data_IF_398476486837
#
_entry.id   IF_398476486837
#
_cell.length_a   1.000
_cell.length_b   1.000
_cell.length_c   1.000
_cell.angle_alpha   90.00
_cell.angle_beta   90.00
_cell.angle_gamma   90.00
#
_symmetry.space_group_name_H-M   'P 1'
#
loop_
_entity.id
_entity.type
_entity.pdbx_description
1 polymer ?
#
# COMPACT_ATOMS: atom_id res chain seq x y z
N UNK A 1 18.61 3.79 -16.69
CA UNK A 1 17.74 5.34 -15.58
C UNK A 1 17.31 6.03 -16.94
N UNK A 2 16.06 6.59 -16.61
CA UNK A 2 15.22 7.26 -17.33
C UNK A 2 16.53 9.25 -17.39
N UNK A 3 16.61 9.71 -18.19
CA UNK A 3 17.45 11.17 -18.14
C UNK A 3 16.42 11.97 -18.91
N UNK A 4 16.14 12.88 -18.23
CA UNK A 4 15.32 13.48 -18.76
C UNK A 4 16.49 15.63 -19.66
N UNK A 5 16.43 14.93 -21.00
CA UNK A 5 17.24 16.31 -21.70
C UNK A 5 16.71 17.29 -21.41
N UNK A 6 17.04 19.04 -21.35
CA UNK A 6 16.11 19.88 -21.80
C UNK A 6 17.37 21.04 -22.59
N UNK A 7 16.79 21.11 -23.32
CA UNK A 7 17.60 22.23 -24.48
C UNK A 7 17.62 23.57 -24.25
N UNK A 8 18.07 24.79 -23.91
CA UNK A 8 17.74 25.97 -24.10
C UNK A 8 18.27 26.87 -25.20
N UNK A 9 17.89 27.57 -25.60
CA UNK A 9 18.33 29.12 -26.09
C UNK A 9 18.87 29.87 -24.80
N UNK A 10 20.05 29.89 -24.92
CA UNK A 10 20.55 31.15 -23.97
C UNK A 10 21.52 32.61 -24.41
N UNK A 11 21.31 33.13 -25.52
CA UNK A 11 22.00 33.91 -26.32
C UNK A 11 22.14 33.68 -27.80
N UNK A 12 21.82 34.95 -28.18
CA UNK A 12 22.05 35.44 -29.60
C UNK A 12 22.52 36.58 -30.13
N UNK A 13 24.02 36.66 -30.48
CA UNK A 13 24.76 37.52 -30.88
C UNK A 13 24.29 37.76 -32.55
N UNK A 14 24.80 39.23 -32.90
CA UNK A 14 24.36 39.14 -34.06
C UNK A 14 25.76 40.00 -34.56
N UNK A 15 26.40 39.57 -35.18
CA UNK A 15 27.75 40.39 -36.14
C UNK A 15 27.34 40.50 -37.73
N UNK A 16 28.60 41.16 -37.94
CA UNK A 16 28.14 41.66 -39.53
C UNK A 16 27.89 42.58 -40.03
N UNK A 17 27.07 42.74 -40.92
CA UNK A 17 26.84 43.85 -41.56
C UNK A 17 25.12 44.13 -41.21
N UNK A 18 24.80 44.90 -40.98
CA UNK A 18 22.90 45.48 -40.58
C UNK A 18 22.32 45.33 -41.68
N UNK A 19 21.06 44.80 -41.15
CA UNK A 19 20.10 44.08 -41.97
C UNK A 19 18.72 44.24 -41.77
N UNK A 20 18.73 45.23 -40.55
CA UNK A 20 17.47 45.28 -39.93
C UNK A 20 17.53 44.68 -38.14
N UNK A 21 16.76 44.92 -37.50
CA UNK A 21 16.82 44.36 -35.82
C UNK A 21 15.55 43.50 -35.51
N UNK A 22 14.65 43.39 -36.16
CA UNK A 22 13.03 43.42 -35.97
C UNK A 22 13.54 41.55 -36.68
N UNK A 23 13.94 41.17 -35.62
CA UNK A 23 14.61 39.40 -36.31
C UNK A 23 13.37 38.42 -35.64
N UNK A 24 12.71 37.44 -36.13
CA UNK A 24 12.38 36.17 -36.05
C UNK A 24 12.98 34.78 -36.09
N UNK A 25 13.13 34.08 -35.74
CA UNK A 25 13.71 33.00 -35.13
C UNK A 25 13.20 31.81 -34.86
N UNK A 26 12.99 30.73 -36.17
CA UNK A 26 12.36 28.99 -36.14
C UNK A 26 13.41 28.04 -35.95
N UNK A 27 13.65 27.90 -34.75
CA UNK A 27 14.40 26.17 -34.41
C UNK A 27 13.59 25.35 -34.53
N UNK A 28 14.15 23.96 -35.49
CA UNK A 28 13.82 22.89 -35.44
C UNK A 28 14.42 22.08 -34.68
N UNK A 29 14.29 20.68 -33.72
CA UNK A 29 15.08 20.37 -32.96
C UNK A 29 14.54 19.13 -32.67
N UNK A 30 14.52 17.85 -33.97
CA UNK A 30 14.48 16.98 -34.03
C UNK A 30 12.72 16.88 -34.26
N UNK A 31 12.66 17.65 -34.87
CA UNK A 31 10.87 17.89 -35.52
C UNK A 31 10.24 18.88 -34.71
N UNK A 32 10.89 19.22 -33.21
CA UNK A 32 9.93 19.77 -32.26
C UNK A 32 10.26 21.15 -32.64
N UNK A 33 9.39 22.49 -33.00
CA UNK A 33 9.77 23.79 -33.43
C UNK A 33 9.41 25.05 -32.37
N UNK A 34 10.04 25.83 -31.89
CA UNK A 34 10.21 26.50 -31.14
C UNK A 34 10.66 28.11 -31.84
N UNK A 35 9.55 29.23 -31.66
CA UNK A 35 10.18 30.22 -32.17
C UNK A 35 10.23 31.24 -30.86
N UNK A 36 11.11 32.34 -31.43
CA UNK A 36 11.83 33.52 -30.39
C UNK A 36 11.83 34.50 -31.78
N UNK A 37 11.28 35.78 -31.20
CA UNK A 37 10.95 36.89 -31.77
C UNK A 37 11.82 37.88 -31.05
N UNK A 38 12.25 38.93 -31.22
CA UNK A 38 13.10 39.73 -30.69
C UNK A 38 13.81 41.20 -31.42
N UNK A 39 14.06 42.35 -31.02
CA UNK A 39 14.73 43.16 -31.77
C UNK A 39 16.33 43.19 -30.97
N UNK A 40 17.66 43.08 -32.18
CA UNK A 40 18.57 42.99 -31.67
C UNK A 40 19.06 43.50 -33.25
N UNK A 41 20.27 44.96 -32.92
CA UNK A 41 21.22 45.01 -33.72
C UNK A 41 22.34 44.79 -34.25
N UNK A 42 23.38 44.80 -35.36
CA UNK A 42 24.06 44.34 -35.68
C UNK A 42 25.52 45.12 -34.46
N UNK A 43 26.44 44.55 -34.30
CA UNK A 43 27.28 44.15 -32.84
C UNK A 43 26.52 44.14 -31.30
N UNK A 44 25.28 43.91 -31.36
CA UNK A 44 24.89 43.52 -29.92
C UNK A 44 24.17 42.26 -29.86
N UNK A 45 24.32 41.77 -28.85
CA UNK A 45 23.49 40.81 -28.43
C UNK A 45 22.00 40.37 -27.69
N UNK A 46 21.56 39.00 -27.34
CA UNK A 46 20.20 39.03 -26.38
C UNK A 46 20.24 37.64 -25.88
N UNK A 47 20.11 37.87 -24.35
CA UNK A 47 19.60 36.73 -23.95
C UNK A 47 18.91 35.94 -23.45
N UNK A 48 18.70 34.71 -23.52
CA UNK A 48 17.29 34.45 -23.52
C UNK A 48 17.27 32.73 -22.44
N UNK A 49 15.87 32.45 -22.13
CA UNK A 49 15.93 31.38 -21.38
C UNK A 49 14.79 30.51 -22.08
N UNK A 50 15.05 30.25 -23.12
CA UNK A 50 13.72 29.71 -24.20
C UNK A 50 14.26 28.54 -23.97
N UNK A 51 13.40 27.17 -23.78
CA UNK A 51 13.30 25.98 -24.14
C UNK A 51 13.02 25.97 -25.45
N UNK A 52 14.28 25.09 -26.29
CA UNK A 52 14.13 24.88 -27.88
C UNK A 52 13.64 23.38 -27.97
N UNK A 53 14.02 22.34 -27.00
CA UNK A 53 13.78 20.51 -26.60
C UNK A 53 13.76 20.68 -25.38
N UNK A 54 12.78 19.41 -25.07
CA UNK A 54 13.15 18.63 -24.15
C UNK A 54 12.59 16.84 -24.33
N UNK A 55 13.46 16.05 -23.90
CA UNK A 55 12.41 14.84 -24.01
C UNK A 55 13.35 13.66 -23.11
N UNK A 56 12.86 12.52 -22.90
CA UNK A 56 13.67 11.15 -21.82
C UNK A 56 14.40 10.76 -23.10
N UNK A 57 15.16 10.12 -22.55
CA UNK A 57 16.14 9.58 -23.01
C UNK A 57 16.84 8.18 -22.14
N UNK A 58 17.33 7.48 -22.35
CA UNK A 58 18.18 6.31 -21.94
C UNK A 58 19.37 6.74 -21.80
N UNK A 59 20.27 6.11 -20.60
CA UNK A 59 21.55 6.74 -20.76
C UNK A 59 22.46 6.31 -21.65
N UNK A 60 23.45 7.10 -22.21
CA UNK A 60 24.60 7.40 -23.13
C UNK A 60 24.48 8.15 -23.79
N UNK A 61 24.58 8.63 -25.38
CA UNK A 61 24.87 10.10 -25.79
C UNK A 61 23.43 10.11 -26.63
N UNK A 62 23.12 11.35 -26.95
CA UNK A 62 21.91 11.83 -27.48
C UNK A 62 22.33 12.82 -28.83
N UNK A 63 22.52 12.52 -30.36
CA UNK A 63 22.81 13.60 -31.41
C UNK A 63 21.41 14.53 -31.69
N UNK A 64 21.49 15.88 -31.10
CA UNK A 64 20.03 16.38 -31.71
C UNK A 64 20.52 17.62 -33.03
N UNK A 65 20.06 16.84 -34.07
CA UNK A 65 20.12 17.87 -34.99
C UNK A 65 18.96 19.14 -35.05
N UNK A 66 20.14 20.25 -34.82
CA UNK A 66 19.38 21.55 -34.76
C UNK A 66 19.19 22.50 -36.12
N UNK A 67 18.11 22.85 -36.33
CA UNK A 67 18.30 23.78 -37.31
C UNK A 67 17.66 25.22 -36.77
N UNK A 68 17.95 26.19 -37.69
CA UNK A 68 17.43 27.78 -37.63
C UNK A 68 16.86 28.21 -38.89
N UNK A 69 15.78 28.81 -39.00
CA UNK A 69 15.43 29.66 -39.92
C UNK A 69 15.04 30.98 -39.39
N UNK A 70 15.97 32.08 -39.96
CA UNK A 70 15.94 33.41 -39.66
C UNK A 70 15.41 33.90 -40.69
N UNK A 71 14.18 35.16 -40.09
CA UNK A 71 13.40 36.08 -41.47
C UNK A 71 13.79 37.62 -40.38
N UNK A 72 14.04 38.18 -41.06
CA UNK A 72 14.00 40.16 -41.03
C UNK A 72 12.65 40.33 -41.42
N UNK A 73 11.53 41.01 -40.40
CA UNK A 73 10.55 41.54 -40.55
C UNK A 73 10.26 43.19 -40.72
N UNK A 74 11.12 43.03 -41.69
CA UNK A 74 10.68 44.39 -42.86
C UNK A 74 9.41 44.49 -43.50
N UNK A 75 8.59 45.42 -43.58
CA UNK A 75 7.48 45.98 -44.35
C UNK A 75 7.74 45.65 -45.88
N UNK A 76 8.77 45.52 -45.97
CA UNK A 76 8.99 45.58 -47.93
C UNK A 76 9.80 44.61 -48.37
N UNK A 77 10.60 43.74 -47.61
CA UNK A 77 11.46 42.95 -47.65
C UNK A 77 11.71 42.00 -46.79
N UNK A 78 11.56 40.77 -46.77
CA UNK A 78 11.64 39.74 -45.51
C UNK A 78 13.25 39.45 -46.17
N UNK A 79 14.25 39.61 -45.25
CA UNK A 79 15.13 39.05 -45.72
C UNK A 79 15.02 37.27 -44.46
N UNK A 80 15.59 36.75 -45.60
CA UNK A 80 16.20 34.89 -44.81
C UNK A 80 17.32 34.28 -44.80
N UNK A 81 17.30 33.66 -43.87
CA UNK A 81 18.89 32.69 -43.59
C UNK A 81 18.29 31.33 -43.14
N UNK A 82 19.88 30.70 -42.97
CA UNK A 82 19.12 29.40 -42.30
C UNK A 82 20.33 28.54 -41.62
N UNK A 83 20.49 28.71 -40.96
CA UNK A 83 21.55 27.51 -40.15
C UNK A 83 21.68 25.75 -39.61
N UNK A 84 22.14 25.30 -39.82
CA UNK A 84 22.28 23.58 -38.86
C UNK A 84 23.57 23.48 -38.21
N UNK A 85 23.12 22.66 -37.21
CA UNK A 85 24.58 22.00 -36.33
C UNK A 85 24.00 20.70 -35.63
N UNK A 86 24.30 19.59 -35.49
CA UNK A 86 24.34 18.90 -34.40
C UNK A 86 24.86 19.18 -33.01
N UNK A 87 24.07 18.82 -32.29
CA UNK A 87 24.76 18.51 -30.99
C UNK A 87 24.71 17.64 -30.40
N UNK A 88 25.92 17.09 -30.15
CA UNK A 88 26.17 15.87 -29.47
C UNK A 88 25.97 16.00 -27.93
N UNK A 89 25.49 15.17 -27.59
CA UNK A 89 25.40 15.59 -25.78
C UNK A 89 25.26 14.48 -25.14
N UNK A 90 26.19 14.27 -23.85
CA UNK A 90 26.68 13.18 -23.21
C UNK A 90 25.42 13.16 -21.95
N UNK A 91 24.52 11.94 -21.98
CA UNK A 91 23.72 12.09 -20.92
C UNK A 91 23.77 11.83 -19.70
N UNK A 92 26.02 11.63 -19.72
CA UNK A 92 25.99 10.82 -18.26
C UNK A 92 26.78 12.34 -17.71
N UNK A 93 26.84 12.80 -18.26
CA UNK A 93 27.30 14.92 -17.64
C UNK A 93 26.39 15.68 -17.51
N UNK A 94 26.44 15.51 -15.92
CA UNK A 94 24.53 16.38 -15.37
C UNK A 94 25.11 17.65 -15.12
N UNK A 95 26.11 18.35 -15.52
CA UNK A 95 26.38 19.83 -15.68
C UNK A 95 25.94 20.34 -16.69
N UNK A 96 25.61 21.60 -16.73
CA UNK A 96 24.89 22.45 -18.16
C UNK A 96 25.71 22.54 -19.05
N UNK A 97 26.37 21.77 -20.36
CA UNK A 97 26.46 21.62 -21.34
C UNK A 97 26.66 23.03 -22.90
N UNK A 98 27.16 23.41 -23.05
CA UNK A 98 26.88 24.57 -23.74
C UNK A 98 27.34 23.75 -25.44
N UNK A 99 26.72 24.67 -26.34
CA UNK A 99 27.08 24.31 -27.85
C UNK A 99 26.91 25.66 -28.72
N UNK A 100 27.40 26.07 -29.47
CA UNK A 100 27.21 27.25 -30.19
C UNK A 100 27.72 26.94 -31.92
N UNK A 101 26.69 27.59 -32.07
CA UNK A 101 26.64 27.90 -34.11
C UNK A 101 26.20 29.04 -34.71
N UNK A 102 26.77 29.02 -35.92
CA UNK A 102 26.47 30.37 -36.82
C UNK A 102 25.57 29.65 -37.59
N UNK A 103 24.78 31.05 -38.10
CA UNK A 103 24.32 30.86 -39.56
C UNK A 103 23.88 32.05 -39.80
N UNK A 104 24.06 32.69 -41.29
CA UNK A 104 24.21 33.56 -42.25
C UNK A 104 22.56 34.06 -43.05
N UNK A 105 22.61 35.57 -42.62
CA UNK A 105 21.49 36.18 -43.50
C UNK A 105 21.82 36.64 -44.83
N UNK A 106 21.56 36.46 -46.04
CA UNK A 106 22.19 37.41 -46.82
C UNK A 106 20.71 38.43 -47.18
N UNK A 107 21.05 39.65 -47.23
CA UNK A 107 20.29 40.77 -47.41
C UNK A 107 19.75 40.49 -48.97
N UNK A 108 18.17 40.52 -49.78
CA UNK A 108 17.80 40.21 -51.02
C UNK A 108 17.28 41.96 -51.20
N UNK A 109 16.72 42.80 -50.51
CA UNK A 109 15.91 44.10 -50.57
C UNK A 109 16.49 45.13 -50.95
N UNK A 110 16.92 46.30 -50.47
CA UNK A 110 17.91 47.83 -50.80
C UNK A 110 19.06 47.25 -50.14
N UNK A 111 19.87 46.63 -49.26
CA UNK A 111 20.67 46.40 -48.70
C UNK A 111 20.86 45.55 -49.53
N UNK A 112 20.74 45.02 -50.40
CA UNK A 112 21.44 43.77 -51.26
C UNK A 112 22.59 43.17 -51.32
N UNK A 113 22.96 42.30 -50.90
CA UNK A 113 24.42 41.48 -50.89
C UNK A 113 25.20 41.63 -49.27
N UNK A 114 24.51 42.69 -48.52
CA UNK A 114 24.58 42.46 -47.34
C UNK A 114 24.55 41.54 -46.05
N UNK A 115 25.82 41.25 -45.65
CA UNK A 115 25.75 39.58 -44.81
C UNK A 115 25.60 39.73 -43.54
N UNK A 116 24.70 39.46 -42.67
CA UNK A 116 24.39 39.11 -41.26
C UNK A 116 24.98 38.20 -40.66
N UNK A 117 25.69 37.70 -39.56
CA UNK A 117 26.20 36.28 -39.10
C UNK A 117 25.40 36.41 -37.87
N UNK A 118 24.72 35.34 -37.20
CA UNK A 118 23.97 35.30 -35.90
C UNK A 118 24.50 33.89 -35.18
N UNK A 119 25.17 34.15 -34.04
CA UNK A 119 25.93 33.10 -33.52
C UNK A 119 24.85 32.54 -32.46
N UNK A 120 24.39 31.64 -32.20
CA UNK A 120 23.22 30.99 -31.31
C UNK A 120 24.50 30.08 -30.14
N UNK A 121 23.68 30.68 -29.06
CA UNK A 121 24.56 29.91 -27.54
C UNK A 121 23.55 28.79 -27.40
N UNK A 122 23.55 28.01 -27.17
CA UNK A 122 22.42 26.56 -26.46
C UNK A 122 22.76 26.23 -25.45
N UNK A 123 22.26 25.75 -23.97
CA UNK A 123 22.31 25.26 -23.22
C UNK A 123 21.35 23.79 -22.83
N UNK A 124 22.59 22.61 -22.73
CA UNK A 124 21.97 21.28 -22.31
C UNK A 124 21.94 21.35 -20.96
N UNK A 125 20.57 21.01 -20.27
CA UNK A 125 20.70 20.40 -18.88
C UNK A 125 20.01 19.17 -18.80
N UNK A 126 20.67 18.53 -18.10
CA UNK A 126 20.57 16.89 -18.13
C UNK A 126 19.96 16.73 -16.85
N UNK A 127 18.84 15.85 -16.44
CA UNK A 127 18.08 15.25 -15.47
C UNK A 127 18.21 14.01 -15.17
N UNK A 128 18.84 13.52 -14.14
CA UNK A 128 18.61 11.99 -13.74
C UNK A 128 16.66 11.80 -13.17
N UNK A 129 16.08 11.12 -13.78
CA UNK A 129 14.58 11.60 -13.04
C UNK A 129 14.47 9.42 -12.27
N UNK A 130 14.53 9.91 -10.71
CA UNK A 130 13.96 8.80 -10.03
C UNK A 130 12.73 8.91 -9.44
N UNK A 131 12.25 7.78 -8.90
CA UNK A 131 11.56 7.87 -8.33
C UNK A 131 11.51 7.92 -6.76
N UNK A 132 10.54 8.37 -5.84
CA UNK A 132 10.47 8.43 -4.58
C UNK A 132 9.49 7.77 -4.13
N UNK A 133 9.66 6.76 -3.30
CA UNK A 133 8.38 6.54 -2.53
C UNK A 133 8.46 6.79 -0.71
N UNK A 134 7.13 7.61 -0.40
CA UNK A 134 7.42 8.14 1.01
C UNK A 134 6.28 7.35 1.94
N UNK A 135 6.89 7.13 3.26
CA UNK A 135 5.37 5.79 3.87
C UNK A 135 4.38 7.06 5.04
N UNK A 136 4.49 8.49 4.41
CA UNK A 136 3.77 9.49 5.19
C UNK A 136 4.38 10.19 6.13
N UNK A 137 5.22 9.24 7.18
CA UNK A 137 6.32 9.71 7.78
C UNK A 137 7.50 10.52 7.49
N UNK A 138 7.32 11.13 6.30
CA UNK A 138 8.65 11.73 5.34
C UNK A 138 9.74 10.73 5.46
N UNK A 139 9.38 9.90 5.70
CA UNK A 139 10.92 8.22 5.45
C UNK A 139 10.72 7.72 4.14
N UNK A 140 11.74 8.05 3.34
CA UNK A 140 11.76 7.25 2.07
C UNK A 140 12.17 5.63 2.03
N UNK A 141 11.06 5.29 1.32
CA UNK A 141 10.66 3.65 1.73
C UNK A 141 11.88 3.56 0.69
N UNK A 142 13.01 2.09 0.59
CA UNK A 142 14.32 1.34 -0.42
C UNK A 142 13.64 0.15 -0.56
N UNK A 143 14.01 -0.14 -1.47
CA UNK A 143 13.55 -1.81 -1.79
C UNK A 143 13.87 -2.75 -0.64
N UNK A 144 13.45 -3.64 -0.51
CA UNK A 144 13.09 -4.19 0.44
C UNK A 144 12.75 -4.03 2.39
N UNK A 145 12.43 -2.47 2.22
CA UNK A 145 12.24 -1.98 3.34
C UNK A 145 10.70 -2.10 3.81
N UNK A 146 10.54 -2.49 4.96
CA UNK A 146 9.55 -2.33 5.55
C UNK A 146 8.73 -1.34 6.15
N UNK A 147 6.89 -1.24 5.20
CA UNK A 147 6.28 -0.32 5.70
C UNK A 147 5.29 -1.16 6.73
N UNK A 148 4.55 -0.10 7.03
CA UNK A 148 3.58 -0.62 8.70
C UNK A 148 2.27 -0.29 9.01
N UNK A 149 1.63 -1.39 8.77
CA UNK A 149 -0.30 -0.94 9.30
C UNK A 149 0.21 -0.27 10.60
N UNK A 150 0.26 1.00 11.12
CA UNK A 150 0.35 1.12 12.37
C UNK A 150 -0.95 0.65 14.05
N UNK A 151 -0.26 0.42 15.19
CA UNK A 151 -0.61 0.16 16.07
C UNK A 151 -2.52 0.46 16.57
N UNK A 152 -2.71 1.47 16.35
CA UNK A 152 -4.17 2.26 16.01
C UNK A 152 -4.60 1.89 14.42
N UNK A 153 -5.06 0.45 13.63
CA UNK A 153 -4.93 0.45 12.49
C UNK A 153 -5.03 1.23 11.76
N UNK A 154 -4.19 1.49 10.32
CA UNK A 154 -4.28 2.66 9.52
C UNK A 154 -3.45 1.94 8.84
N UNK A 155 -3.37 1.96 7.44
CA UNK A 155 -2.93 1.84 6.12
C UNK A 155 -1.40 2.68 6.08
N UNK A 156 -0.29 2.62 5.94
CA UNK A 156 0.55 3.68 5.70
C UNK A 156 0.30 4.35 4.67
N UNK A 157 0.57 5.63 5.04
CA UNK A 157 -0.16 6.35 3.79
C UNK A 157 1.31 6.84 2.77
N UNK A 158 1.14 5.83 1.54
CA UNK A 158 1.74 5.68 0.50
C UNK A 158 1.87 6.91 -0.28
N UNK A 159 3.06 7.65 -0.44
CA UNK A 159 3.44 8.60 -1.41
C UNK A 159 4.23 8.46 -2.74
N UNK A 160 4.18 8.08 -3.92
CA UNK A 160 5.14 8.43 -4.82
C UNK A 160 5.46 9.69 -5.76
N UNK A 161 6.62 10.03 -5.98
CA UNK A 161 7.18 11.56 -6.85
C UNK A 161 8.15 10.80 -7.85
N UNK A 162 8.68 11.74 -8.52
CA UNK A 162 9.26 11.91 -9.69
C UNK A 162 10.58 12.92 -8.54
N UNK A 163 11.40 12.83 -8.85
CA UNK A 163 12.71 13.27 -8.52
C UNK A 163 13.93 13.93 -9.53
N UNK A 164 14.20 14.88 -9.89
CA UNK A 164 13.89 16.09 -9.66
C UNK A 164 12.70 16.38 -9.95
N UNK A 165 11.89 17.62 -9.33
CA UNK A 165 10.27 18.08 -9.69
C UNK A 165 10.85 19.07 -10.92
N UNK A 166 10.26 19.14 -12.18
CA UNK A 166 10.29 19.33 -12.96
C UNK A 166 9.22 20.19 -13.80
N UNK A 167 8.51 21.29 -13.45
CA UNK A 167 7.53 22.00 -13.83
C UNK A 167 7.44 22.68 -14.76
N UNK A 168 6.61 22.19 -15.96
CA UNK A 168 6.09 22.90 -17.09
C UNK A 168 7.23 21.97 -18.54
N UNK A 169 7.18 20.95 -17.64
CA UNK A 169 7.82 19.69 -18.68
C UNK A 169 7.14 18.90 -19.64
N UNK A 170 5.46 19.18 -19.51
CA UNK A 170 4.58 18.29 -19.92
C UNK A 170 4.71 16.76 -20.16
N UNK A 171 6.11 15.82 -19.56
CA UNK A 171 5.86 14.87 -19.16
C UNK A 171 5.26 14.15 -18.41
N UNK A 172 4.83 12.90 -18.32
CA UNK A 172 4.06 12.09 -17.83
C UNK A 172 4.78 10.95 -17.08
N UNK A 173 4.35 10.57 -15.89
CA UNK A 173 4.65 9.24 -15.48
C UNK A 173 3.27 8.18 -14.77
N UNK A 174 3.41 6.81 -15.71
CA UNK A 174 2.38 5.91 -15.57
C UNK A 174 2.77 4.96 -14.04
N UNK A 175 2.09 4.92 -13.20
CA UNK A 175 2.35 3.99 -11.90
C UNK A 175 1.47 3.02 -11.91
N UNK A 176 1.63 2.04 -10.93
CA UNK A 176 1.07 0.78 -10.74
C UNK A 176 1.77 0.32 -9.28
N UNK A 177 0.46 0.42 -8.12
CA UNK A 177 1.31 -0.92 -6.85
C UNK A 177 0.42 -2.10 -6.75
N UNK A 178 1.05 -2.76 -6.54
CA UNK A 178 0.47 -4.29 -6.57
C UNK A 178 1.17 -4.93 -5.32
N UNK A 179 0.55 -5.89 -4.54
CA UNK A 179 0.56 -6.53 -3.10
C UNK A 179 0.14 -7.81 -3.65
N UNK A 180 1.09 -9.21 -2.65
CA UNK A 180 0.60 -10.25 -2.86
C UNK A 180 0.92 -10.40 -1.16
N UNK A 181 0.40 -11.67 -0.92
CA UNK A 181 0.87 -12.49 0.48
C UNK A 181 0.34 -14.14 -0.08
N UNK A 182 1.28 -14.53 -0.06
CA UNK A 182 1.56 -16.23 -0.58
C UNK A 182 0.71 -17.25 0.06
N UNK A 183 1.31 -16.66 1.84
CA UNK A 183 0.45 -17.83 2.54
C UNK A 183 -1.23 -17.44 2.28
N UNK A 184 -1.58 -17.36 1.80
CA UNK A 184 -3.09 -16.82 1.57
C UNK A 184 -3.66 -16.68 0.12
N UNK A 185 -2.68 -17.39 -1.04
CA UNK A 185 -2.96 -17.39 -2.19
C UNK A 185 -2.89 -15.99 -2.42
N UNK A 186 -4.34 -16.15 -3.55
CA UNK A 186 -4.55 -14.36 -3.96
C UNK A 186 -5.49 -13.62 -2.99
N UNK A 187 -6.11 -14.49 -2.20
CA UNK A 187 -7.32 -13.38 -1.11
C UNK A 187 -6.63 -12.44 -0.65
N UNK A 188 -5.28 -12.12 -0.41
CA UNK A 188 -5.10 -10.44 0.25
C UNK A 188 -4.29 -9.92 -1.26
N UNK A 189 -4.13 -10.51 -2.35
CA UNK A 189 -3.83 -9.58 -3.56
C UNK A 189 -4.44 -8.26 -4.05
N UNK A 190 -4.18 -7.19 -3.77
CA UNK A 190 -4.74 -5.25 -4.22
C UNK A 190 -4.04 -5.40 -5.18
N UNK A 191 -4.05 -4.23 -5.96
CA UNK A 191 -3.80 -3.48 -7.03
C UNK A 191 -4.60 -2.23 -7.16
N UNK A 192 -3.46 -0.85 -7.36
CA UNK A 192 -3.56 -0.05 -7.56
C UNK A 192 -3.23 1.05 -8.59
N UNK A 193 -3.74 1.63 -9.55
CA UNK A 193 -5.36 1.43 -9.57
C UNK A 193 -5.77 -0.28 -9.94
N UNK A 194 -6.80 -0.73 -9.88
CA UNK A 194 -7.15 -2.33 -9.82
C UNK A 194 -6.88 -2.58 -11.32
N UNK A 195 -7.06 -1.85 -12.39
CA UNK A 195 -7.16 -2.12 -13.69
C UNK A 195 -5.41 -1.25 -14.41
N UNK A 196 -4.76 -1.38 -14.99
CA UNK A 196 -4.10 -0.21 -16.06
C UNK A 196 -2.97 0.11 -14.99
N UNK A 197 -2.87 1.42 -15.39
CA UNK A 197 -1.81 2.42 -14.75
C UNK A 197 -2.34 3.67 -14.40
N UNK A 198 -1.94 4.33 -13.49
CA UNK A 198 -2.26 5.64 -13.17
C UNK A 198 -1.33 6.55 -14.00
N UNK A 199 -1.92 7.87 -14.40
CA UNK A 199 -1.09 8.74 -15.20
C UNK A 199 -1.43 10.04 -14.64
N UNK A 200 -0.35 10.77 -14.33
CA UNK A 200 0.24 11.82 -13.86
C UNK A 200 1.33 12.65 -14.27
N UNK A 201 1.32 13.97 -14.76
CA UNK A 201 2.44 14.74 -14.82
C UNK A 201 3.42 14.52 -14.01
N UNK A 202 5.00 14.50 -14.13
CA UNK A 202 5.68 14.01 -13.54
C UNK A 202 6.26 15.30 -12.62
N UNK A 203 5.40 16.36 -12.31
CA UNK A 203 5.28 17.53 -11.40
C UNK A 203 4.80 17.20 -10.28
N UNK A 204 3.62 15.99 -10.37
CA UNK A 204 2.41 15.48 -9.67
C UNK A 204 3.17 14.35 -8.80
N UNK A 205 2.61 14.36 -7.75
CA UNK A 205 2.84 13.21 -6.59
C UNK A 205 1.50 12.45 -7.01
N UNK A 206 1.72 11.28 -6.66
CA UNK A 206 0.27 9.99 -6.17
C UNK A 206 0.73 9.72 -5.23
N UNK A 207 -0.47 10.09 -4.10
CA UNK A 207 -1.30 10.14 -2.97
C UNK A 207 -1.58 8.69 -2.97
N UNK A 208 -1.00 7.62 -3.16
CA UNK A 208 -1.67 6.29 -3.49
C UNK A 208 -2.25 5.64 -2.15
N UNK A 209 -2.14 6.47 -1.36
CA UNK A 209 -3.46 6.21 0.04
C UNK A 209 -4.52 6.17 -0.03
N UNK A 210 -5.12 7.27 -0.86
CA UNK A 210 -6.01 7.91 -0.99
C UNK A 210 -7.27 6.76 -2.02
N UNK A 211 -6.67 5.75 -2.91
CA UNK A 211 -7.38 4.48 -3.48
C UNK A 211 -7.56 3.27 -2.64
N UNK A 212 -6.93 3.75 -1.39
CA UNK A 212 -6.96 2.24 -0.68
C UNK A 212 -8.54 1.70 -0.02
N UNK A 213 -9.13 3.11 -0.38
CA UNK A 213 -10.53 3.12 0.30
C UNK A 213 -11.06 2.46 1.52
N UNK A 214 -10.03 2.65 2.18
CA UNK A 214 -10.25 1.84 3.95
C UNK A 214 -9.96 0.32 4.18
N UNK A 215 -9.31 0.14 2.87
CA UNK A 215 -9.32 -1.34 2.18
C UNK A 215 -8.20 -1.83 3.13
N UNK A 216 -7.69 -3.08 4.50
CA UNK A 216 -6.37 -3.44 4.66
C UNK A 216 -5.62 -4.47 3.83
N UNK A 217 -4.85 -4.63 3.88
CA UNK A 217 -3.48 -5.49 2.90
C UNK A 217 -2.70 -5.86 3.40
N UNK A 218 -1.84 -6.17 3.42
CA UNK A 218 -0.19 -6.36 3.06
C UNK A 218 0.49 -7.42 2.39
N UNK A 219 1.70 -7.93 2.95
CA UNK A 219 2.73 -8.73 2.09
C UNK A 219 4.22 -8.02 1.03
N UNK A 220 4.17 -8.79 0.01
CA UNK A 220 5.10 -8.42 -0.83
C UNK A 220 4.49 -7.46 -1.57
N UNK A 221 5.10 -6.15 -1.86
CA UNK A 221 4.50 -5.08 -2.64
C UNK A 221 5.19 -4.04 -3.49
N UNK A 222 4.93 -4.03 -4.28
CA UNK A 222 5.88 -3.55 -5.94
C UNK A 222 4.74 -2.38 -6.81
N UNK A 223 5.68 -0.84 -6.20
CA UNK A 223 5.29 -0.10 -7.22
C UNK A 223 6.30 -0.12 -8.76
N UNK A 224 5.14 -0.23 -9.62
CA UNK A 224 5.72 -0.12 -11.13
C UNK A 224 5.21 1.15 -11.31
N UNK A 225 6.59 1.35 -12.42
CA UNK A 225 6.49 3.04 -13.05
C UNK A 225 6.88 2.85 -14.24
N UNK A 226 6.78 4.20 -14.87
CA UNK A 226 7.19 4.28 -16.60
C UNK A 226 7.16 5.95 -17.18
N UNK A 227 8.67 6.19 -17.10
CA UNK A 227 8.22 7.73 -17.20
C UNK A 227 8.16 8.07 -18.92
N UNK A 228 7.17 8.76 -19.34
CA UNK A 228 7.26 9.20 -20.68
C UNK A 228 7.58 8.57 -21.83
N UNK A 229 6.88 6.75 -22.12
CA UNK A 229 7.45 5.63 -22.72
C UNK A 229 9.26 5.79 -22.31
N UNK A 230 9.62 5.70 -21.48
CA UNK A 230 11.25 4.86 -21.07
C UNK A 230 10.42 3.18 -20.81
N UNK A 231 11.86 2.58 -20.37
CA UNK A 231 11.63 1.07 -20.14
C UNK A 231 10.64 1.30 -18.47
N UNK A 232 9.93 0.65 -18.37
CA UNK A 232 9.13 0.45 -17.25
C UNK A 232 10.31 -0.11 -16.01
N UNK A 233 9.89 0.33 -15.13
CA UNK A 233 11.06 -0.10 -13.54
C UNK A 233 9.97 -0.42 -12.57
N UNK A 234 10.66 -0.96 -11.23
CA UNK A 234 10.03 -1.16 -10.11
C UNK A 234 10.57 -1.07 -8.80
N UNK A 235 10.30 -0.87 -7.81
CA UNK A 235 10.49 -0.81 -6.55
C UNK A 235 9.56 -1.64 -5.22
N UNK A 236 10.64 -2.69 -4.97
CA UNK A 236 10.00 -4.08 -4.45
C UNK A 236 10.02 -3.79 -2.70
N UNK A 237 8.77 -3.47 -1.82
CA UNK A 237 9.21 -3.42 -0.28
C UNK A 237 8.18 -4.10 0.16
N UNK A 238 8.02 -4.14 1.44
CA UNK A 238 6.84 -4.73 2.13
C UNK A 238 5.96 -3.97 2.94
N UNK A 239 4.50 -4.32 2.92
CA UNK A 239 3.34 -4.09 3.72
C UNK A 239 3.50 -4.76 4.88
N UNK A 240 3.66 -4.76 5.87
CA UNK A 240 3.75 -5.43 7.23
C UNK A 240 2.70 -4.77 7.91
N UNK A 241 2.44 -5.46 10.01
CA UNK A 241 1.69 -4.93 10.79
C UNK A 241 2.39 -4.64 11.83
N UNK A 242 2.21 -3.71 12.78
CA UNK A 242 2.55 -3.73 13.76
C UNK A 242 1.02 -4.12 15.16
N UNK A 243 1.69 -4.52 16.07
CA UNK A 243 0.54 -4.76 16.91
C UNK A 243 0.38 -3.61 17.79
N UNK A 244 -0.71 -3.54 18.44
CA UNK A 244 -1.13 -2.59 19.61
C UNK A 244 -0.44 -2.89 20.97
N UNK A 245 -0.29 -2.07 21.39
CA UNK A 245 0.35 -1.98 22.87
C UNK A 245 -1.06 -2.88 24.03
N UNK A 246 -0.67 -3.97 24.53
CA UNK A 246 -1.12 -4.79 25.37
C UNK A 246 -2.55 -4.19 26.33
N UNK A 247 -1.68 -3.50 27.00
CA UNK A 247 -3.43 -2.23 27.24
C UNK A 247 -4.37 -1.67 26.44
N UNK A 248 -4.44 -1.30 24.99
CA UNK A 248 -4.89 -0.62 24.35
C UNK A 248 -5.51 -1.94 23.47
N UNK A 249 -4.99 -2.80 23.36
CA UNK A 249 -5.92 -4.38 22.71
C UNK A 249 -7.03 -4.77 23.93
N UNK A 250 -6.63 -4.61 25.14
CA UNK A 250 -7.33 -5.12 26.14
C UNK A 250 -8.44 -4.66 26.27
N UNK A 251 -8.43 -3.57 26.38
CA UNK A 251 -9.28 -2.12 26.80
C UNK A 251 -10.22 -2.22 25.59
N UNK A 252 -9.88 -2.02 24.21
CA UNK A 252 -10.53 -2.52 23.03
C UNK A 252 -11.42 -3.61 23.23
N UNK A 253 -10.87 -4.91 23.77
CA UNK A 253 -11.18 -5.82 24.32
C UNK A 253 -12.59 -6.03 24.89
N UNK A 254 -12.31 -5.33 25.93
CA UNK A 254 -13.23 -5.32 27.23
C UNK A 254 -14.15 -4.75 26.89
N UNK A 255 -14.03 -3.40 26.12
CA UNK A 255 -15.04 -2.67 25.41
C UNK A 255 -16.31 -2.96 24.83
N UNK A 256 -16.11 -4.04 24.07
CA UNK A 256 -16.64 -4.93 23.11
C UNK A 256 -17.23 -5.88 23.19
N UNK A 257 -16.76 -6.27 24.46
CA UNK A 257 -16.83 -7.87 25.01
C UNK A 257 -18.29 -8.49 25.39
N UNK A 258 -19.11 -7.35 25.72
CA UNK A 258 -20.63 -7.39 26.38
C UNK A 258 -20.44 -8.49 27.37
N UNK A 259 -21.45 -9.95 27.20
CA UNK A 259 -21.37 -10.73 28.02
C UNK A 259 -20.48 -12.06 28.15
N UNK A 260 -19.28 -11.86 27.37
CA UNK A 260 -18.50 -12.30 27.30
C UNK A 260 -17.50 -11.83 28.12
N UNK A 261 -17.28 -11.65 29.61
CA UNK A 261 -16.04 -10.77 30.16
C UNK A 261 -14.63 -11.71 30.17
N UNK A 262 -14.53 -12.86 29.52
CA UNK A 262 -13.62 -13.28 29.56
C UNK A 262 -13.13 -13.15 27.90
N UNK A 263 -13.89 -12.51 26.93
CA UNK A 263 -12.91 -12.26 25.53
C UNK A 263 -11.90 -12.02 25.78
N UNK A 264 -11.15 -11.07 26.84
CA UNK A 264 -10.01 -10.94 26.51
C UNK A 264 -9.04 -11.57 26.87
N UNK A 265 -9.39 -12.47 27.89
CA UNK A 265 -8.69 -14.26 27.99
C UNK A 265 -8.50 -14.99 27.04
N UNK A 266 -9.40 -15.47 26.40
CA UNK A 266 -9.31 -15.83 25.07
C UNK A 266 -7.96 -14.91 24.08
N UNK A 267 -8.32 -14.08 23.85
CA UNK A 267 -7.52 -13.16 22.78
C UNK A 267 -5.54 -13.02 23.08
N UNK A 268 -6.09 -12.84 24.63
CA UNK A 268 -4.37 -13.48 24.99
C UNK A 268 -4.11 -14.55 25.22
N UNK A 269 -4.59 -15.62 25.43
CA UNK A 269 -3.83 -16.97 25.07
C UNK A 269 -3.64 -17.55 23.78
N UNK A 270 -4.66 -16.84 23.03
CA UNK A 270 -4.62 -17.93 21.41
C UNK A 270 -3.41 -17.06 20.42
N UNK A 271 -3.19 -15.85 21.53
CA UNK A 271 -2.05 -15.29 20.20
C UNK A 271 -0.17 -15.34 20.78
N UNK A 272 -0.83 -15.58 21.88
CA UNK A 272 0.48 -15.81 22.79
C UNK A 272 1.95 -16.30 22.23
N UNK A 273 2.89 -15.04 22.10
CA UNK A 273 4.38 -15.68 21.50
C UNK A 273 5.31 -15.76 22.60
N UNK A 274 5.55 -16.66 23.13
CA UNK A 274 6.26 -16.20 24.84
C UNK A 274 5.71 -15.53 25.59
N UNK A 275 6.62 -13.95 25.86
CA UNK A 275 5.79 -13.00 27.03
C UNK A 275 4.67 -12.09 25.84
N UNK A 276 5.06 -12.06 24.94
CA UNK A 276 4.29 -11.57 24.31
C UNK A 276 3.05 -11.66 23.74
N UNK A 277 1.30 -11.09 24.16
CA UNK A 277 0.29 -11.20 23.82
C UNK A 277 -0.25 -10.23 23.03
N UNK A 278 -1.87 -10.39 23.01
CA UNK A 278 -2.73 -10.00 21.94
C UNK A 278 -1.85 -9.56 20.59
N UNK A 279 -1.27 -10.20 20.32
CA UNK A 279 -0.37 -10.76 18.63
C UNK A 279 -1.53 -10.98 17.05
N UNK A 280 -1.12 -9.55 16.80
CA UNK A 280 -2.30 -9.80 15.08
C UNK A 280 -1.12 -10.17 14.33
N UNK A 281 -0.06 -9.91 14.34
CA UNK A 281 0.95 -9.75 13.72
C UNK A 281 2.18 -10.96 14.44
N UNK A 282 3.21 -11.45 13.96
CA UNK A 282 4.36 -12.31 14.57
C UNK A 282 5.21 -11.32 15.56
N UNK A 283 5.80 -11.81 16.56
CA UNK A 283 6.52 -11.01 17.15
C UNK A 283 8.13 -11.96 17.19
N UNK A 284 8.00 -13.35 16.62
CA UNK A 284 8.82 -14.25 16.35
C UNK A 284 10.10 -13.40 14.59
N UNK A 285 11.20 -14.29 14.75
CA UNK A 285 11.82 -14.12 13.36
C UNK A 285 11.51 -14.67 12.22
N UNK A 286 10.39 -15.97 12.54
CA UNK A 286 10.36 -16.28 10.94
C UNK A 286 8.93 -15.56 10.99
N UNK A 287 8.61 -14.94 10.02
CA UNK A 287 7.01 -14.50 9.49
C UNK A 287 7.27 -12.81 10.25
N UNK A 288 8.14 -12.28 11.47
CA UNK A 288 7.94 -11.78 11.52
C UNK A 288 7.22 -10.34 10.61
N UNK A 289 6.28 -9.58 11.73
CA UNK A 289 5.28 -8.45 11.66
C UNK A 289 4.55 -9.14 10.49
N UNK A 290 4.21 -10.25 10.19
CA UNK A 290 3.25 -10.55 8.78
C UNK A 290 1.88 -11.34 10.44
N UNK A 291 0.64 -11.21 9.47
CA UNK A 291 0.08 -12.05 10.36
C UNK A 291 0.13 -13.26 10.79
N UNK A 292 -0.25 -13.01 12.00
CA UNK A 292 -0.05 -14.56 13.24
C UNK A 292 -0.74 -15.40 12.54
N UNK A 293 -0.17 -16.64 12.65
CA UNK A 293 -1.14 -17.75 12.07
C UNK A 293 -0.71 -19.13 12.94
N UNK A 294 -1.98 -20.03 13.20
CA UNK A 294 -2.02 -21.40 13.88
C UNK A 294 -2.34 -22.18 12.67
N UNK A 295 -1.66 -23.22 12.43
CA UNK A 295 -2.00 -24.25 11.37
C UNK A 295 -3.45 -25.14 11.96
N UNK A 296 -4.72 -24.97 11.57
CA UNK A 296 -4.24 -25.14 9.32
C UNK A 296 -4.63 -23.73 9.28
N UNK A 297 -5.64 -23.11 9.84
CA UNK A 297 -5.98 -22.14 9.35
C UNK A 297 -6.69 -20.88 10.32
N UNK A 298 -6.04 -20.87 10.90
CA UNK A 298 -6.03 -19.75 12.62
C UNK A 298 -5.43 -18.01 11.86
N UNK A 299 -5.93 -17.25 12.10
CA UNK A 299 -5.25 -15.69 12.46
C UNK A 299 -5.55 -15.32 13.21
N UNK A 300 -4.31 -14.23 13.28
CA UNK A 300 -4.47 -12.89 13.86
C UNK A 300 -4.74 -13.15 15.66
N UNK A 301 -5.13 -12.10 16.27
CA UNK A 301 -5.13 -12.09 17.70
C UNK A 301 -5.92 -13.18 18.34
N UNK A 302 -7.12 -13.64 17.55
CA UNK A 302 -8.38 -14.49 18.02
C UNK A 302 -7.93 -15.70 17.59
N UNK A 303 -7.11 -15.79 16.69
CA UNK A 303 -6.52 -17.40 16.19
C UNK A 303 -8.49 -17.93 14.65
N UNK A 304 -8.71 -16.30 14.38
CA UNK A 304 -9.98 -17.30 13.83
C UNK A 304 -9.61 -17.96 12.81
N UNK A 305 -10.52 -18.95 12.30
CA UNK A 305 -10.47 -20.23 11.51
C UNK A 305 -11.77 -20.49 10.38
N UNK A 306 -11.01 -20.57 8.96
CA UNK A 306 -12.71 -21.20 8.49
C UNK A 306 -13.40 -22.35 9.03
N UNK A 307 -12.76 -23.12 9.56
CA UNK A 307 -13.15 -24.61 10.26
C UNK A 307 -14.21 -24.37 10.81
N UNK A 308 -14.23 -23.36 11.96
CA UNK A 308 -15.55 -22.78 12.78
C UNK A 308 -16.62 -22.41 12.06
N UNK A 309 -16.49 -22.20 10.49
CA UNK A 309 -17.99 -21.42 9.74
C UNK A 309 -17.92 -20.09 9.39
N UNK A 310 -16.62 -19.70 9.73
CA UNK A 310 -15.94 -17.80 9.21
C UNK A 310 -15.69 -18.27 8.08
N UNK A 311 -15.82 -16.84 7.55
CA UNK A 311 -14.87 -16.14 5.92
C UNK A 311 -14.46 -15.43 6.87
N UNK A 312 -12.88 -16.15 6.40
CA UNK A 312 -11.77 -15.55 7.00
C UNK A 312 -11.48 -14.14 5.20
N UNK A 313 -11.85 -12.82 5.91
CA UNK A 313 -11.38 -11.92 5.07
C UNK A 313 -9.95 -11.40 4.86
N UNK A 314 -9.66 -10.47 4.10
CA UNK A 314 -8.31 -9.75 4.08
C UNK A 314 -8.55 -8.75 5.67
N UNK A 315 -9.69 -8.09 6.02
CA UNK A 315 -9.77 -7.10 7.16
C UNK A 315 -9.60 -7.91 8.50
N UNK A 316 -9.92 -9.15 8.50
CA UNK A 316 -9.77 -9.93 9.91
C UNK A 316 -8.23 -10.00 9.38
N UNK A 317 -7.69 -10.21 8.91
CA UNK A 317 -6.51 -10.48 9.04
C UNK A 317 -5.09 -9.97 8.99
N UNK A 318 -5.60 -8.06 8.80
CA UNK A 318 -4.49 -7.30 8.38
C UNK A 318 -5.04 -6.11 9.21
N UNK A 319 -6.19 -6.42 9.90
CA UNK A 319 -6.55 -5.04 11.14
C UNK A 319 -7.33 -6.03 12.16
N UNK A 320 -6.14 -5.93 13.29
CA UNK A 320 -6.65 -6.56 14.60
C UNK A 320 -8.18 -6.00 15.33
N UNK A 321 -8.41 -4.73 14.95
CA UNK A 321 -10.15 -4.58 15.87
C UNK A 321 -11.04 -5.36 15.01
N UNK A 322 -11.15 -5.58 13.73
CA UNK A 322 -12.02 -6.11 12.90
C UNK A 322 -11.87 -8.00 13.38
N UNK A 323 -10.61 -8.25 13.92
CA UNK A 323 -10.00 -9.65 14.34
C UNK A 323 -11.59 -9.79 15.87
N UNK A 324 -10.96 -8.39 16.83
CA UNK A 324 -11.58 -9.02 17.79
C UNK A 324 -13.01 -8.97 17.82
N UNK A 325 -13.52 -7.87 16.98
CA UNK A 325 -15.15 -7.63 16.79
C UNK A 325 -15.48 -8.66 15.93
N UNK A 326 -14.61 -9.74 15.01
CA UNK A 326 -15.26 -10.98 14.73
C UNK A 326 -15.22 -11.84 15.14
N UNK A 327 -14.46 -11.75 16.72
CA UNK A 327 -14.29 -13.03 17.39
C UNK A 327 -15.31 -12.73 18.67
N UNK A 328 -15.94 -11.27 19.09
CA UNK A 328 -16.75 -11.19 19.90
C UNK A 328 -18.41 -11.84 19.33
N UNK A 329 -18.21 -11.49 17.92
CA UNK A 329 -19.56 -11.98 17.36
C UNK A 329 -20.09 -12.77 17.15
N UNK A 330 -18.50 -14.08 16.88
CA UNK A 330 -18.78 -15.47 17.23
C UNK A 330 -18.69 -16.38 18.21
N UNK A 331 -18.29 -15.69 19.19
CA UNK A 331 -18.49 -15.92 20.74
C UNK A 331 -20.26 -15.98 21.05
N UNK A 332 -20.75 -14.88 20.65
CA UNK A 332 -22.57 -14.76 20.52
C UNK A 332 -22.59 -15.79 19.37
N UNK A 333 -22.48 -16.53 18.69
CA UNK A 333 -22.82 -17.73 18.10
C UNK A 333 -22.57 -18.81 18.52
N UNK A 334 -21.22 -19.12 19.12
CA UNK A 334 -21.04 -20.41 20.15
C UNK A 334 -22.03 -20.63 20.87
N UNK A 335 -22.47 -19.46 21.92
CA UNK A 335 -23.43 -18.93 22.66
C UNK A 335 -24.87 -20.07 22.89
N UNK A 336 -25.11 -19.30 21.50
CA UNK A 336 -26.53 -19.87 20.94
C UNK A 336 -26.07 -21.53 20.94
N UNK A 337 -25.61 -21.96 20.31
CA UNK A 337 -25.26 -23.31 19.91
C UNK A 337 -24.80 -24.15 21.12
N UNK A 338 -24.20 -23.37 22.70
CA UNK A 338 -24.40 -23.98 23.84
C UNK A 338 -25.53 -24.05 24.21
N UNK A 339 -26.57 -23.11 24.00
CA UNK A 339 -27.60 -23.12 24.89
C UNK A 339 -28.94 -23.96 23.98
N UNK A 340 -28.87 -24.47 22.66
CA UNK A 340 -29.50 -24.95 21.80
C UNK A 340 -29.16 -26.38 22.23
N UNK A 341 -28.05 -26.79 23.00
CA UNK A 341 -27.53 -27.83 23.96
C UNK A 341 -28.20 -28.24 24.67
N UNK A 342 -28.44 -27.42 25.45
CA UNK A 342 -28.68 -27.81 26.85
C UNK A 342 -30.88 -27.79 26.92
N UNK A 343 -31.09 -26.92 26.10
CA UNK A 343 -32.41 -27.06 25.59
C UNK A 343 -32.73 -28.49 24.65
N UNK A 344 -32.00 -29.18 24.14
CA UNK A 344 -32.15 -30.19 23.06
C UNK A 344 -31.87 -31.61 24.42
N UNK A 345 -31.44 -31.47 25.66
CA UNK A 345 -30.96 -32.23 26.55
C UNK A 345 -33.04 -32.08 27.13
N UNK A 346 -33.13 -30.78 27.79
CA UNK A 346 -34.16 -30.99 28.34
C UNK A 346 -35.57 -30.96 27.48
N UNK A 347 -35.79 -31.29 26.08
CA UNK A 347 -36.67 -31.59 25.64
C UNK A 347 -35.99 -33.26 25.24
N UNK A 348 -35.25 -34.04 24.97
CA UNK A 348 -35.22 -35.13 24.48
C UNK A 348 -35.40 -36.13 26.23
N UNK A 349 -35.12 -35.34 27.57
CA UNK A 349 -34.90 -36.04 28.80
C UNK A 349 -35.92 -35.42 29.34
N UNK A 350 -37.40 -35.51 28.92
CA UNK A 350 -37.98 -34.13 29.92
C UNK A 350 -38.32 -34.66 31.51
N UNK A 351 -38.37 -36.19 31.66
CA UNK A 351 -38.63 -36.61 32.90
C UNK A 351 -37.21 -37.09 33.84
N UNK A 352 -36.18 -36.61 33.32
CA UNK A 352 -35.14 -36.80 33.68
C UNK A 352 -34.10 -35.51 34.10
N UNK A 353 -34.92 -34.65 33.11
CA UNK A 353 -33.79 -33.35 33.15
C UNK A 353 -34.13 -32.60 34.77
N UNK A 354 -32.76 -32.07 34.61
CA UNK A 354 -32.46 -31.07 36.03
C UNK A 354 -31.22 -29.92 35.30
N UNK A 355 -31.29 -29.06 36.04
CA UNK A 355 -30.83 -27.92 35.65
C UNK A 355 -29.08 -28.06 35.73
N UNK A 356 -28.18 -27.68 34.12
CA UNK A 356 -26.63 -27.86 35.02
C UNK A 356 -26.47 -27.06 36.48
N UNK A 357 -25.02 -27.44 36.92
CA UNK A 357 -24.66 -26.48 38.29
C UNK A 357 -24.50 -25.43 37.56
N UNK A 358 -24.43 -24.59 38.52
CA UNK A 358 -25.20 -22.96 38.40
C UNK A 358 -23.38 -22.51 37.77
N UNK A 359 -22.26 -23.25 38.73
CA UNK A 359 -21.09 -22.60 38.16
C UNK A 359 -20.09 -23.74 37.92
N UNK A 360 -19.18 -24.11 37.47
CA UNK A 360 -17.96 -24.87 37.15
C UNK A 360 -16.85 -23.84 37.65
N UNK A 361 -16.01 -24.15 38.44
CA UNK A 361 -14.59 -24.13 39.13
C UNK A 361 -13.48 -25.13 38.03
N UNK A 362 -12.26 -24.64 37.17
CA UNK A 362 -11.69 -25.25 36.73
C UNK A 362 -10.69 -26.08 38.01
N UNK A 363 -10.27 -27.42 37.67
CA UNK A 363 -9.67 -27.93 38.80
C UNK A 363 -7.96 -26.95 38.43
N UNK A 364 -7.91 -26.32 39.63
CA UNK A 364 -6.35 -25.88 40.14
C UNK A 364 -6.78 -23.93 39.74
N UNK A 365 -8.18 -23.97 39.68
CA UNK A 365 -8.51 -22.68 39.29
C UNK A 365 -9.52 -22.15 40.55
N UNK A 366 -9.10 -20.54 40.77
CA UNK A 366 -10.27 -20.32 41.93
C UNK A 366 -11.52 -19.61 41.81
N UNK A 367 -11.48 -19.13 40.01
CA UNK A 367 -12.85 -18.33 39.31
C UNK A 367 -14.16 -19.52 39.03
N UNK A 368 -15.04 -19.51 39.95
CA UNK A 368 -16.36 -20.10 39.42
C UNK A 368 -17.29 -19.24 38.59
N UNK A 369 -16.97 -19.85 37.31
CA UNK A 369 -17.99 -19.74 35.92
C UNK A 369 -18.99 -20.26 36.15
N UNK A 370 -19.97 -19.53 35.29
CA UNK A 370 -21.38 -19.88 35.18
C UNK A 370 -21.35 -21.18 33.97
N UNK A 371 -22.21 -21.99 33.86
CA UNK A 371 -21.85 -23.29 33.05
C UNK A 371 -22.00 -23.01 31.86
N UNK A 372 -22.95 -21.87 31.45
CA UNK A 372 -23.18 -21.53 29.63
C UNK A 372 -21.65 -20.86 29.65
N UNK A 373 -21.17 -20.08 30.42
CA UNK A 373 -19.61 -19.59 29.56
C UNK A 373 -18.82 -20.36 29.72
N UNK A 374 -18.58 -21.42 30.71
CA UNK A 374 -17.57 -22.36 31.02
C UNK A 374 -17.68 -23.00 29.32
N UNK A 375 -18.97 -23.40 28.93
CA UNK A 375 -19.11 -24.10 27.57
C UNK A 375 -19.13 -23.61 26.49
N UNK A 376 -19.32 -22.40 26.57
CA UNK A 376 -19.08 -21.01 25.33
C UNK A 376 -17.22 -21.02 25.36
N UNK A 377 -16.74 -21.14 25.95
CA UNK A 377 -15.26 -21.38 26.04
C UNK A 377 -14.52 -22.04 25.68
N UNK A 378 -15.16 -23.30 26.29
CA UNK A 378 -14.57 -24.54 25.81
C UNK A 378 -14.57 -24.88 24.07
N UNK A 379 -16.17 -24.70 23.66
CA UNK A 379 -16.46 -25.20 22.32
C UNK A 379 -15.88 -23.45 21.31
N UNK A 380 -15.15 -22.63 21.69
CA UNK A 380 -14.02 -21.99 21.21
C UNK A 380 -13.14 -22.35 20.51
N UNK A 381 -12.52 -23.62 21.32
CA UNK A 381 -11.19 -24.36 20.81
C UNK A 381 -11.78 -25.78 20.85
N UNK A 382 -13.02 -25.93 20.36
CA UNK A 382 -13.86 -27.66 19.95
C UNK A 382 -14.42 -28.01 21.30
N UNK A 383 -15.47 -28.43 21.33
CA UNK A 383 -16.33 -29.24 21.82
C UNK A 383 -15.50 -30.70 22.12
N UNK A 384 -16.03 -31.44 23.98
CA UNK A 384 -15.65 -32.88 24.16
C UNK A 384 -16.59 -33.78 24.24
N UNK A 385 -17.39 -33.15 23.96
CA UNK A 385 -19.22 -34.07 23.86
C UNK A 385 -19.66 -33.94 22.67
N UNK A 386 -19.88 -34.92 22.06
CA UNK A 386 -21.02 -34.64 20.85
C UNK A 386 -22.46 -35.80 20.77
N UNK A 387 -23.49 -35.40 20.87
CA UNK A 387 -24.68 -36.17 21.35
C UNK A 387 -25.84 -36.05 20.21
N UNK A 388 -26.33 -37.18 19.92
CA UNK A 388 -27.64 -37.07 19.00
C UNK A 388 -28.88 -36.73 20.02
N UNK A 389 -29.28 -35.42 20.02
CA UNK A 389 -30.69 -35.22 20.47
C UNK A 389 -31.45 -34.35 20.03
N UNK A 390 -32.76 -34.47 20.38
CA UNK A 390 -34.13 -34.04 19.77
C UNK A 390 -34.44 -32.45 19.68
N UNK A 391 -34.17 -32.07 18.38
CA UNK A 391 -34.49 -30.87 17.85
C UNK A 391 -35.85 -30.62 18.52
N UNK A 392 -36.18 -28.95 17.94
CA UNK A 392 -38.06 -28.93 17.89
C UNK A 392 -38.38 -29.66 17.04
N UNK A 393 -38.15 -30.00 16.28
CA UNK A 393 -39.41 -30.78 15.31
C UNK A 393 -39.32 -32.26 15.72
N UNK A 394 -38.96 -32.64 16.94
CA UNK A 394 -38.89 -33.97 17.07
C UNK A 394 -37.97 -35.28 16.85
N UNK A 395 -36.90 -34.61 16.03
CA UNK A 395 -35.79 -35.57 15.23
C UNK A 395 -34.64 -35.34 15.83
N UNK A 396 -34.01 -36.36 15.96
CA UNK A 396 -32.31 -36.29 16.00
C UNK A 396 -31.85 -35.47 15.48
N UNK A 397 -30.76 -34.77 15.86
CA UNK A 397 -29.36 -33.80 15.54
C UNK A 397 -28.92 -33.70 16.37
N UNK A 398 -27.48 -33.28 15.35
CA UNK A 398 -26.05 -33.44 16.50
C UNK A 398 -25.86 -32.59 17.21
N UNK A 399 -25.53 -32.42 18.33
CA UNK A 399 -25.60 -31.06 19.31
C UNK A 399 -23.83 -31.20 20.15
N UNK A 400 -23.10 -30.23 20.09
CA UNK A 400 -22.26 -30.12 20.69
C UNK A 400 -21.92 -29.34 21.98
N UNK A 401 -20.99 -29.93 22.99
CA UNK A 401 -20.94 -29.42 24.37
C UNK A 401 -19.61 -29.65 25.17
N UNK A 402 -19.63 -28.93 26.23
CA UNK A 402 -18.34 -29.97 26.92
C UNK A 402 -19.25 -30.44 28.01
N UNK A 403 -20.18 -30.08 28.12
CA UNK A 403 -21.28 -30.92 29.53
C UNK A 403 -21.86 -32.27 28.71
N UNK A 404 -21.79 -33.11 29.62
CA UNK A 404 -22.40 -34.59 29.44
C UNK A 404 -23.66 -35.00 30.24
N UNK A 405 -24.81 -34.79 29.69
CA UNK A 405 -26.05 -35.22 30.10
C UNK A 405 -25.94 -36.76 30.30
N UNK A 406 -26.18 -37.51 32.07
CA UNK A 406 -26.10 -39.09 32.36
C UNK A 406 -28.24 -39.01 32.86
N UNK A 407 -28.72 -39.43 31.94
CA UNK A 407 -30.05 -39.52 32.25
C UNK A 407 -30.44 -40.65 33.48
N UNK A 408 -29.31 -41.39 33.39
CA UNK A 408 -29.96 -42.00 34.75
C UNK A 408 -28.87 -42.23 35.74
N UNK A 409 -28.17 -41.64 35.99
CA UNK A 409 -27.69 -41.15 36.91
C UNK A 409 -28.58 -40.75 38.35
N UNK A 410 -28.00 -41.06 39.83
CA UNK A 410 -28.73 -40.20 41.00
C UNK A 410 -28.97 -38.77 40.59
N UNK A 411 -30.15 -38.21 40.58
CA UNK A 411 -30.12 -36.57 40.70
C UNK A 411 -28.85 -35.53 41.57
N UNK A 412 -28.71 -34.76 41.10
CA UNK A 412 -27.33 -33.95 41.04
C UNK A 412 -26.28 -34.42 41.10
N UNK A 413 -25.83 -35.29 39.70
CA UNK A 413 -24.83 -36.16 39.09
C UNK A 413 -25.61 -36.85 37.63
N UNK A 414 -25.75 -35.80 37.25
CA UNK A 414 -26.59 -36.26 36.03
C UNK A 414 -26.07 -35.37 34.98
N UNK A 415 -25.31 -34.06 35.43
CA UNK A 415 -24.50 -33.39 34.38
C UNK A 415 -22.72 -33.53 35.27
N UNK A 416 -22.25 -34.23 33.67
CA UNK A 416 -20.53 -33.92 33.53
C UNK A 416 -19.87 -33.20 33.21
N UNK A 417 -18.73 -32.57 33.40
CA UNK A 417 -18.10 -32.00 32.41
C UNK A 417 -16.58 -32.54 31.97
N UNK A 418 -16.76 -32.27 30.81
CA UNK A 418 -15.76 -33.35 30.17
C UNK A 418 -14.78 -32.41 29.47
N UNK A 419 -13.57 -31.67 30.10
CA UNK A 419 -12.59 -30.91 29.00
C UNK A 419 -12.58 -31.59 28.45
N UNK A 420 -11.77 -30.64 26.73
CA UNK A 420 -11.25 -31.47 25.86
C UNK A 420 -10.17 -31.30 26.05
N UNK A 421 -9.27 -32.22 25.39
CA UNK A 421 -7.67 -32.33 25.37
C UNK A 421 -6.55 -31.52 25.54
N UNK A 422 -7.19 -29.94 25.49
CA UNK A 422 -6.33 -28.80 25.62
C UNK A 422 -6.85 -28.08 26.86
N UNK A 423 -7.54 -28.61 28.12
CA UNK A 423 -8.07 -27.94 28.93
C UNK A 423 -8.18 -26.80 29.09
N UNK A 424 -9.31 -26.12 27.77
CA UNK A 424 -9.01 -24.87 26.96
C UNK A 424 -9.68 -23.97 28.52
N UNK A 425 -10.65 -24.78 28.97
CA UNK A 425 -11.45 -23.49 30.03
C UNK A 425 -10.27 -23.28 31.09
N UNK A 426 -9.85 -24.40 31.75
CA UNK A 426 -8.60 -24.37 32.31
C UNK A 426 -7.68 -22.93 32.42
N UNK A 427 -7.18 -23.08 30.86
CA UNK A 427 -6.02 -22.27 30.80
C UNK A 427 -6.76 -20.58 30.03
N UNK A 428 -8.09 -20.67 30.02
CA UNK A 428 -8.56 -19.33 29.89
C UNK A 428 -8.23 -18.70 31.16
N UNK A 429 -8.88 -19.10 32.27
CA UNK A 429 -9.20 -18.63 33.62
C UNK A 429 -7.90 -18.63 33.98
N UNK A 430 -6.92 -19.42 33.64
CA UNK A 430 -5.16 -19.28 34.85
C UNK A 430 -4.94 -17.50 33.47
N UNK A 431 -5.07 -17.33 32.45
CA UNK A 431 -4.85 -16.16 31.92
C UNK A 431 -5.74 -14.90 32.87
N UNK A 432 -7.10 -15.17 33.15
CA UNK A 432 -7.88 -14.30 34.03
C UNK A 432 -7.59 -14.32 35.08
N UNK A 433 -7.07 -15.61 35.49
CA UNK A 433 -6.95 -15.19 37.45
C UNK A 433 -5.10 -13.89 37.07
N UNK A 434 -3.80 -14.78 36.07
CA UNK A 434 -2.61 -13.99 35.77
C UNK A 434 -2.12 -15.14 36.55
N UNK A 435 -2.61 -16.10 36.21
CA UNK A 435 -1.54 -17.28 36.95
C UNK A 435 -0.41 -17.73 35.41
N UNK A 436 -1.05 -17.59 34.53
CA UNK A 436 0.13 -17.41 33.16
C UNK A 436 1.73 -17.43 33.66
N UNK A 437 2.52 -17.85 33.54
CA UNK A 437 4.09 -17.57 33.64
C UNK A 437 4.44 -16.18 32.72
#
# INVERSE_FOLDING_TARGET
MSVLLILKLKKIIYSGENIGNDLSFQFDVKGQVARAKTRISSGQHKSFNKVLFHGTFVEGSVSLPISVVITEEDPVFHDTGSGSTNFNVPLQEFEPQTHSFNANVIASGGDKGKTATFTFMLEADVHVLKVELNNGASQTVNPDDKVFIIPDPLMPQLIAKVVPTISGSGLNAKWKLETTYPRRGTLDDKAFPATGFKTLAIDQHWAIYTEFNNEFFGGDATLTYEIDGCAQQTLEFKIHGQNPDESTAKSYIQSNQGIHWYAWAIGQHESRQGTAVYNQFNTTTSFQDEPNFGPPDGWGMFQLDSASGLQITTEIVWNWKENVDTAILHLGSIRSEVQAYFDAVQRTYPSEYEAPPVTYTAPGTSTAVPYLDAANIQLYNGASVVENLQNPSGVTSLYRSCWKFHPTNPSGQRWEFIPNSNDYVKKVIDEYEGNVP
#
